data_IF_892508224067
#
_entry.id   IF_892508224067
#
_cell.length_a   1.000
_cell.length_b   1.000
_cell.length_c   1.000
_cell.angle_alpha   90.00
_cell.angle_beta   90.00
_cell.angle_gamma   90.00
#
_symmetry.space_group_name_H-M   'P 1'
#
loop_
_entity.id
_entity.type
_entity.pdbx_description
1 polymer ?
#
# COMPACT_ATOMS: atom_id res chain seq x y z
N UNK A 1 -32.48 -10.71 -4.49
CA UNK A 1 -32.83 -9.60 -4.31
C UNK A 1 -31.65 -8.49 -4.01
N UNK A 2 -31.11 -7.51 -4.53
CA UNK A 2 -30.06 -6.91 -4.21
C UNK A 2 -30.78 -5.83 -2.78
N UNK A 3 -30.21 -6.03 -1.73
CA UNK A 3 -30.39 -4.97 -0.74
C UNK A 3 -29.73 -3.71 -1.03
N UNK A 4 -30.63 -2.85 -1.27
CA UNK A 4 -29.80 -1.14 -2.00
C UNK A 4 -30.10 -0.48 0.00
N UNK A 5 -29.23 -0.40 0.19
CA UNK A 5 -28.50 0.46 1.09
C UNK A 5 -28.11 2.06 1.35
N UNK A 6 -29.15 2.42 1.30
CA UNK A 6 -29.52 4.24 1.38
C UNK A 6 -28.27 4.75 2.90
N UNK A 7 -27.55 5.41 2.31
CA UNK A 7 -26.87 6.05 3.24
C UNK A 7 -27.29 7.08 3.61
N UNK A 8 -27.34 8.10 5.09
CA UNK A 8 -27.70 9.17 5.44
C UNK A 8 -26.78 9.70 6.51
N UNK A 9 -26.46 10.76 5.81
CA UNK A 9 -25.61 11.72 6.92
C UNK A 9 -25.96 11.95 8.86
N UNK A 10 -27.68 12.28 8.73
CA UNK A 10 -28.09 12.17 9.96
C UNK A 10 -29.23 11.45 9.96
N UNK A 11 -29.50 11.78 11.53
CA UNK A 11 -30.66 11.09 11.49
C UNK A 11 -32.01 11.76 11.33
N UNK A 12 -32.11 12.76 11.34
CA UNK A 12 -32.73 13.97 10.70
C UNK A 12 -33.11 13.95 8.81
N UNK A 13 -32.36 13.43 8.46
CA UNK A 13 -32.39 12.99 6.57
C UNK A 13 -33.26 11.82 6.32
N UNK A 14 -33.03 10.74 7.72
CA UNK A 14 -33.03 9.30 7.32
C UNK A 14 -34.58 9.74 8.00
N UNK A 15 -35.58 10.31 8.56
CA UNK A 15 -36.39 10.28 8.85
C UNK A 15 -37.56 11.71 7.77
N UNK A 16 -36.85 12.51 7.32
CA UNK A 16 -37.81 12.97 6.35
C UNK A 16 -37.56 12.54 5.17
N UNK A 17 -36.74 11.35 4.73
CA UNK A 17 -36.85 10.28 3.67
C UNK A 17 -38.03 9.91 3.97
N UNK A 18 -38.12 9.07 5.12
CA UNK A 18 -39.28 7.66 5.34
C UNK A 18 -40.35 8.45 6.39
N UNK A 19 -40.46 9.82 6.44
CA UNK A 19 -41.93 9.91 7.17
C UNK A 19 -42.90 9.86 6.31
N UNK A 20 -43.79 8.96 6.74
CA UNK A 20 -45.32 8.66 6.14
C UNK A 20 -45.22 7.43 4.97
N UNK A 21 -44.37 6.86 5.27
CA UNK A 21 -44.03 5.17 4.81
C UNK A 21 -44.33 4.48 5.79
N UNK A 22 -44.93 3.47 5.71
CA UNK A 22 -45.69 1.93 6.59
C UNK A 22 -44.48 1.15 6.60
N UNK A 23 -43.56 1.89 7.15
CA UNK A 23 -42.02 0.90 7.45
C UNK A 23 -42.22 0.72 8.57
N UNK A 24 -42.40 -0.28 9.26
CA UNK A 24 -42.56 -0.70 10.78
C UNK A 24 -41.63 -1.79 10.97
N UNK A 25 -40.77 -1.11 11.91
CA UNK A 25 -40.11 -1.35 13.04
C UNK A 25 -39.41 -2.62 12.97
N UNK A 26 -38.02 -3.09 13.04
CA UNK A 26 -37.48 -2.62 14.33
C UNK A 26 -36.49 -1.57 13.99
N UNK A 27 -36.36 -0.75 14.88
CA UNK A 27 -34.61 0.35 14.57
C UNK A 27 -33.79 -0.36 15.69
N UNK A 28 -32.98 -0.59 15.30
CA UNK A 28 -31.77 -0.79 16.47
C UNK A 28 -31.67 0.93 16.52
N UNK A 29 -31.92 1.10 17.75
CA UNK A 29 -31.22 2.59 18.43
C UNK A 29 -29.69 2.63 18.64
N UNK A 30 -28.95 2.60 18.06
CA UNK A 30 -27.55 2.77 17.77
C UNK A 30 -27.38 4.37 18.66
N UNK A 31 -27.09 3.74 19.81
CA UNK A 31 -26.94 4.71 21.13
C UNK A 31 -25.60 5.39 20.61
N UNK A 32 -25.24 6.19 20.79
CA UNK A 32 -24.10 7.17 20.90
C UNK A 32 -22.66 6.20 21.17
N UNK A 33 -22.90 5.26 22.04
CA UNK A 33 -21.47 4.44 22.08
C UNK A 33 -21.28 3.23 20.68
N UNK A 34 -21.89 3.22 20.17
CA UNK A 34 -21.53 2.21 18.52
C UNK A 34 -20.45 3.16 18.21
N UNK A 35 -19.13 2.54 18.54
CA UNK A 35 -18.18 2.49 18.17
C UNK A 35 -18.45 2.85 16.42
N UNK A 36 -17.41 4.16 16.33
CA UNK A 36 -17.88 4.38 14.49
C UNK A 36 -17.35 3.08 13.62
N UNK A 37 -18.59 2.55 13.11
CA UNK A 37 -18.88 1.68 11.57
C UNK A 37 -17.44 2.46 10.68
N UNK A 38 -16.69 1.85 10.81
CA UNK A 38 -15.78 2.27 10.00
C UNK A 38 -15.70 2.60 8.46
N UNK A 39 -15.98 3.82 8.37
CA UNK A 39 -16.66 4.06 7.19
C UNK A 39 -15.04 4.63 6.46
N UNK A 40 -14.63 3.45 5.51
CA UNK A 40 -13.47 4.21 4.71
C UNK A 40 -13.44 5.67 4.42
N UNK A 41 -12.35 6.41 5.25
CA UNK A 41 -12.14 7.76 4.73
C UNK A 41 -12.01 8.24 3.11
N UNK A 42 -11.97 9.19 2.66
CA UNK A 42 -11.76 9.48 1.31
C UNK A 42 -10.69 10.53 1.19
N UNK A 43 -10.06 10.80 0.53
CA UNK A 43 -9.09 12.14 0.17
C UNK A 43 -10.05 12.71 -0.57
N UNK A 44 -10.40 14.18 -0.36
CA UNK A 44 -11.17 14.81 -1.48
C UNK A 44 -10.44 15.13 -2.93
N UNK A 45 -9.31 15.37 -2.24
CA UNK A 45 -8.69 15.56 -3.77
C UNK A 45 -8.75 14.91 -4.99
N UNK A 46 -8.94 13.41 -4.72
CA UNK A 46 -8.59 12.17 -6.01
C UNK A 46 -9.38 11.14 -5.47
N UNK A 47 -9.97 11.02 -4.63
CA UNK A 47 -11.09 10.14 -4.00
C UNK A 47 -10.82 8.71 -3.61
N UNK A 48 -9.57 8.64 -3.56
CA UNK A 48 -8.73 7.71 -2.84
C UNK A 48 -9.45 7.15 -1.47
N UNK A 49 -9.76 6.04 -1.29
CA UNK A 49 -10.07 5.40 -0.16
C UNK A 49 -8.96 4.95 0.81
N UNK A 50 -9.29 5.94 1.96
CA UNK A 50 -7.55 5.65 3.60
C UNK A 50 -8.46 4.68 4.40
N UNK A 51 -7.75 4.24 5.54
CA UNK A 51 -8.21 3.93 7.33
C UNK A 51 -7.13 4.40 7.82
N UNK A 52 -7.78 5.13 8.92
CA UNK A 52 -7.26 5.84 10.42
C UNK A 52 -7.26 4.29 11.13
N UNK A 53 -5.85 3.91 11.58
CA UNK A 53 -5.61 3.09 12.18
C UNK A 53 -5.07 3.29 13.55
N UNK A 54 -5.31 4.49 13.76
CA UNK A 54 -4.91 4.92 15.24
C UNK A 54 -3.29 5.44 15.64
N UNK A 55 -2.33 5.00 14.24
CA UNK A 55 -0.62 5.09 14.32
C UNK A 55 -0.12 6.58 15.16
N UNK A 56 0.45 6.25 15.69
CA UNK A 56 0.96 7.50 16.45
C UNK A 56 1.22 8.69 15.78
N UNK A 57 2.59 8.25 14.47
CA UNK A 57 2.59 8.96 13.60
C UNK A 57 1.45 9.96 12.96
N UNK A 58 0.28 9.26 13.05
CA UNK A 58 -1.22 9.93 12.24
C UNK A 58 -1.04 9.49 11.06
N UNK A 59 -0.24 8.26 10.59
CA UNK A 59 0.07 7.98 9.31
C UNK A 59 -1.80 7.19 8.68
N UNK A 60 -2.45 7.64 7.73
CA UNK A 60 -3.39 7.14 7.04
C UNK A 60 -3.17 6.52 5.70
N UNK A 61 -3.19 4.96 5.69
CA UNK A 61 -3.22 3.92 4.93
C UNK A 61 -4.03 3.70 3.88
N UNK A 62 -3.79 3.93 2.60
CA UNK A 62 -5.01 3.44 1.61
C UNK A 62 -5.17 2.12 1.72
N UNK A 63 -6.65 1.79 1.27
CA UNK A 63 -7.51 0.96 1.35
C UNK A 63 -6.82 -0.01 0.07
N UNK A 64 -6.81 0.25 -0.95
CA UNK A 64 -6.56 -0.53 -2.06
C UNK A 64 -4.99 -0.13 -2.75
N UNK A 65 -4.33 -1.12 -3.54
CA UNK A 65 -2.87 -0.91 -3.91
C UNK A 65 -3.66 0.08 -4.78
N UNK A 66 -2.09 0.70 -5.86
CA UNK A 66 -2.38 1.39 -6.71
C UNK A 66 -2.44 0.47 -8.30
N UNK A 67 -3.18 0.88 -8.52
CA UNK A 67 -3.74 0.38 -9.67
C UNK A 67 -5.00 -0.24 -10.18
N UNK A 68 -5.28 -1.10 -8.29
CA UNK A 68 -6.65 -1.75 -7.74
C UNK A 68 -7.89 -1.06 -7.78
N UNK A 69 -8.87 -1.30 -8.20
CA UNK A 69 -10.40 -1.11 -8.17
C UNK A 69 -11.12 -1.69 -7.32
N UNK A 70 -10.25 -2.47 -6.18
CA UNK A 70 -11.48 -2.76 -4.83
C UNK A 70 -10.64 -3.33 -3.95
N UNK A 71 -10.48 -3.72 -2.53
CA UNK A 71 -9.55 -4.06 -1.64
C UNK A 71 -8.73 -5.89 -1.77
N UNK A 72 -9.57 -6.29 -2.71
CA UNK A 72 -9.11 -7.63 -3.07
C UNK A 72 -8.59 -7.66 -4.14
N UNK A 73 -8.04 -6.11 -5.35
CA UNK A 73 -7.50 -6.19 -6.54
C UNK A 73 -6.29 -6.30 -6.21
N UNK A 74 -5.56 -6.72 -6.79
CA UNK A 74 -3.76 -6.87 -6.29
C UNK A 74 -3.31 -5.70 -6.91
N UNK A 75 -3.95 -4.90 -7.73
CA UNK A 75 -3.11 -3.80 -8.72
C UNK A 75 -2.32 -4.18 -9.21
N UNK A 76 -1.36 -2.45 -9.70
CA UNK A 76 -0.31 -2.94 -10.64
C UNK A 76 0.70 -3.46 -9.82
N UNK A 77 2.17 -3.77 -10.54
CA UNK A 77 3.45 -4.30 -9.87
C UNK A 77 4.49 -2.96 -10.52
N UNK A 78 5.68 -2.78 -9.91
CA UNK A 78 6.04 -1.53 -10.06
C UNK A 78 7.71 -2.27 -9.44
N UNK A 79 8.72 -1.65 -10.02
CA UNK A 79 10.14 -1.65 -9.94
C UNK A 79 10.26 -0.57 -9.09
N UNK A 80 10.85 -0.43 -7.93
CA UNK A 80 11.56 0.33 -6.74
C UNK A 80 11.91 1.57 -7.68
N UNK A 81 11.36 2.89 -7.42
CA UNK A 81 11.70 3.62 -8.33
C UNK A 81 11.16 4.17 -9.72
N UNK A 82 10.10 3.14 -9.82
CA UNK A 82 9.43 3.59 -11.43
C UNK A 82 7.83 3.35 -10.97
N UNK A 83 7.18 3.96 -11.92
CA UNK A 83 5.95 4.59 -11.61
C UNK A 83 4.95 4.00 -12.51
N UNK A 84 5.50 3.14 -13.32
CA UNK A 84 4.44 2.40 -14.57
C UNK A 84 4.71 1.12 -14.28
N UNK A 85 3.26 0.34 -14.19
CA UNK A 85 3.27 -0.90 -14.14
C UNK A 85 3.04 -1.78 -16.03
N UNK A 86 4.60 -2.22 -15.65
CA UNK A 86 5.11 -2.81 -16.61
C UNK A 86 4.49 -4.06 -17.31
N UNK A 87 3.97 -4.60 -16.15
CA UNK A 87 3.26 -6.00 -16.26
C UNK A 87 1.69 -5.68 -15.96
N UNK A 88 0.99 -4.70 -16.39
CA UNK A 88 -0.10 -4.57 -16.61
C UNK A 88 0.10 -3.82 -18.38
N UNK A 89 0.84 -3.35 -18.74
CA UNK A 89 0.85 -2.50 -19.79
C UNK A 89 1.77 -4.34 -20.28
N UNK A 90 1.88 -5.24 -20.30
CA UNK A 90 1.81 -6.42 -21.54
C UNK A 90 3.62 -6.82 -21.79
N UNK A 91 4.77 -5.58 -20.67
CA UNK A 91 5.98 -5.80 -20.80
C UNK A 91 5.84 -6.86 -19.54
N UNK A 92 6.72 -7.92 -19.53
CA UNK A 92 6.61 -8.99 -18.50
C UNK A 92 8.02 -8.60 -17.50
N UNK A 93 8.92 -8.70 -18.15
CA UNK A 93 10.48 -8.30 -17.57
C UNK A 93 10.81 -7.39 -16.70
N UNK A 94 10.70 -8.01 -15.17
CA UNK A 94 11.15 -7.44 -14.25
C UNK A 94 12.83 -7.66 -14.16
N UNK A 95 13.58 -6.81 -14.89
CA UNK A 95 14.52 -7.78 -14.80
C UNK A 95 15.67 -6.39 -14.96
N UNK A 96 16.73 -6.30 -14.53
CA UNK A 96 18.33 -5.25 -14.32
C UNK A 96 18.00 -4.35 -16.16
N UNK A 97 17.79 -5.48 -17.15
CA UNK A 97 18.15 -4.98 -18.47
C UNK A 97 16.92 -4.13 -18.65
N UNK A 98 15.69 -3.68 -17.44
CA UNK A 98 14.57 -3.48 -17.99
C UNK A 98 14.93 -2.53 -16.78
N UNK A 99 15.21 -2.29 -16.05
CA UNK A 99 15.51 -1.48 -14.75
C UNK A 99 15.54 0.18 -15.03
N UNK A 100 14.59 1.35 -14.88
CA UNK A 100 14.88 2.56 -15.38
C UNK A 100 16.19 3.06 -14.32
N UNK A 101 16.60 2.87 -13.35
CA UNK A 101 17.46 3.02 -12.27
C UNK A 101 18.45 2.20 -12.57
N UNK A 102 19.21 2.02 -13.56
CA UNK A 102 19.79 0.93 -13.51
C UNK A 102 20.37 0.04 -14.32
N UNK A 103 21.52 -0.96 -15.31
CA UNK A 103 21.33 -1.82 -16.25
C UNK A 103 21.86 -2.41 -15.11
N UNK A 104 22.42 -3.29 -13.94
CA UNK A 104 22.58 -4.36 -13.24
C UNK A 104 22.93 -3.82 -12.01
N UNK A 105 22.75 -4.79 -10.84
CA UNK A 105 22.52 -5.06 -9.55
C UNK A 105 24.00 -3.65 -8.94
N UNK A 106 25.40 -4.03 -9.79
CA UNK A 106 26.58 -3.16 -9.50
C UNK A 106 26.34 -1.60 -10.41
N UNK A 107 25.52 -1.48 -11.86
CA UNK A 107 25.25 -0.18 -12.63
C UNK A 107 23.99 0.43 -12.13
N UNK A 108 24.61 1.24 -10.76
CA UNK A 108 23.14 2.10 -10.75
C UNK A 108 23.47 3.35 -10.80
N UNK A 109 21.91 4.21 -11.34
CA UNK A 109 22.18 5.42 -12.03
C UNK A 109 21.86 6.69 -11.45
N UNK A 110 20.90 6.21 -10.30
CA UNK A 110 19.86 6.77 -9.54
C UNK A 110 19.61 6.20 -7.63
N UNK A 111 19.77 6.28 -7.13
CA UNK A 111 19.97 6.44 -5.78
C UNK A 111 21.02 5.17 -4.78
N UNK A 112 22.19 5.87 -5.24
CA UNK A 112 23.54 5.55 -5.10
C UNK A 112 24.13 6.42 -3.99
N UNK A 113 24.43 5.90 -2.49
CA UNK A 113 25.40 6.60 -1.68
C UNK A 113 26.75 6.91 -2.06
N UNK A 114 27.12 8.00 -2.13
CA UNK A 114 29.04 8.33 -2.02
C UNK A 114 29.53 7.26 -2.05
N UNK A 115 29.40 6.32 -0.68
CA UNK A 115 30.22 5.54 0.13
C UNK A 115 30.31 4.35 -0.65
N UNK A 116 29.45 4.00 -1.14
CA UNK A 116 28.83 3.37 -1.80
C UNK A 116 28.89 2.90 -3.50
N UNK A 117 29.10 4.01 -3.98
CA UNK A 117 29.58 4.62 -5.73
C UNK A 117 30.56 3.87 -6.35
N UNK A 118 31.71 3.12 -5.75
CA UNK A 118 32.72 2.28 -6.06
C UNK A 118 32.70 0.66 -6.52
N UNK A 119 31.09 0.82 -5.76
CA UNK A 119 31.03 -0.67 -5.55
C UNK A 119 29.31 -0.86 -6.62
N UNK A 120 29.08 0.34 -6.41
CA UNK A 120 26.94 -0.04 -7.55
C UNK A 120 27.38 1.10 -8.18
N UNK A 121 27.46 2.19 -8.20
CA UNK A 121 27.45 2.79 -9.12
C UNK A 121 28.42 2.93 -10.52
N UNK A 122 28.42 1.97 -11.37
CA UNK A 122 29.23 1.69 -12.26
C UNK A 122 29.17 2.77 -13.66
N UNK A 123 27.75 3.72 -13.86
CA UNK A 123 27.16 4.62 -15.18
C UNK A 123 26.66 5.57 -14.69
N UNK A 124 26.34 6.03 -13.02
CA UNK A 124 25.57 7.10 -12.64
C UNK A 124 26.80 8.14 -11.62
N UNK A 125 26.60 9.01 -11.24
CA UNK A 125 26.95 9.68 -10.37
C UNK A 125 26.26 9.55 -8.75
N UNK A 126 27.23 9.22 -7.65
CA UNK A 126 26.20 9.58 -6.13
C UNK A 126 25.55 10.48 -6.55
N UNK A 127 24.37 10.38 -5.72
CA UNK A 127 23.21 11.19 -5.48
C UNK A 127 23.01 11.00 -3.83
N UNK A 128 23.01 10.68 -3.13
CA UNK A 128 22.84 10.29 -1.93
C UNK A 128 21.38 10.38 -1.36
N UNK A 129 20.53 10.01 -2.63
CA UNK A 129 19.05 10.11 -2.10
C UNK A 129 19.22 8.33 -1.72
N UNK A 130 18.36 8.66 -0.11
CA UNK A 130 17.82 7.05 0.96
C UNK A 130 16.35 6.88 0.28
N UNK A 131 15.47 8.11 0.00
CA UNK A 131 14.05 7.70 -0.25
C UNK A 131 13.99 8.34 -1.94
N UNK A 132 12.66 7.91 -2.05
CA UNK A 132 12.37 8.04 -3.71
C UNK A 132 11.86 9.59 -3.54
N UNK A 133 12.20 10.33 -4.16
CA UNK A 133 11.34 11.46 -4.76
C UNK A 133 10.14 11.23 -5.23
N UNK A 134 9.40 12.04 -4.99
CA UNK A 134 7.75 12.08 -5.37
C UNK A 134 8.11 11.86 -7.08
N UNK A 135 8.50 12.15 -8.27
CA UNK A 135 8.81 12.06 -9.24
C UNK A 135 8.60 10.55 -9.70
N UNK A 136 9.47 9.66 -8.93
CA UNK A 136 9.87 8.30 -8.86
C UNK A 136 9.09 7.62 -7.69
N UNK A 137 8.24 8.14 -6.85
CA UNK A 137 7.21 6.98 -6.19
C UNK A 137 5.56 7.06 -6.86
N UNK A 138 5.70 5.96 -7.19
CA UNK A 138 4.81 5.05 -7.91
C UNK A 138 2.84 5.98 -7.12
N UNK A 139 3.00 5.98 -6.01
CA UNK A 139 1.51 6.57 -5.14
C UNK A 139 1.92 8.09 -5.80
N UNK A 140 2.89 8.72 -5.39
CA UNK A 140 2.60 9.88 -5.94
C UNK A 140 2.39 10.69 -7.03
N UNK A 141 3.48 9.52 -8.01
CA UNK A 141 2.42 10.05 -9.54
C UNK A 141 1.14 9.33 -9.82
N UNK A 142 1.02 8.21 -9.53
CA UNK A 142 -0.40 7.82 -9.97
C UNK A 142 -1.70 8.59 -9.25
N UNK A 143 -1.24 8.65 -8.02
CA UNK A 143 -2.75 9.50 -7.67
C UNK A 143 -2.67 10.96 -7.17
N UNK A 144 -1.41 11.65 -7.08
CA UNK A 144 -1.20 12.56 -7.13
C UNK A 144 -1.63 13.06 -5.55
N UNK A 145 -1.69 14.63 -4.97
CA UNK A 145 -1.57 15.19 -4.16
C UNK A 145 -0.55 14.54 -2.90
N UNK A 146 -0.92 14.59 -1.72
CA UNK A 146 -0.26 14.03 -0.76
C UNK A 146 0.28 12.99 -0.46
N UNK A 147 -0.51 11.54 -1.94
CA UNK A 147 -0.16 10.04 -1.58
C UNK A 147 1.54 9.96 -1.97
N UNK A 148 1.92 9.25 -1.16
CA UNK A 148 3.21 8.60 -1.52
C UNK A 148 3.23 7.23 -0.81
N UNK A 149 4.06 6.62 -1.26
CA UNK A 149 4.43 5.55 -0.47
C UNK A 149 5.03 5.55 0.82
N UNK A 150 4.86 4.24 1.79
CA UNK A 150 5.39 4.60 3.12
C UNK A 150 7.20 4.36 2.93
N UNK A 151 7.35 4.69 4.18
CA UNK A 151 8.63 4.68 4.63
C UNK A 151 8.84 3.33 5.05
N UNK A 152 10.16 2.89 5.28
CA UNK A 152 10.48 1.18 6.30
C UNK A 152 9.96 1.43 7.64
N UNK A 153 10.29 2.97 7.60
CA UNK A 153 9.49 3.41 9.46
C UNK A 153 8.47 3.18 9.59
N UNK A 154 7.79 3.61 8.59
CA UNK A 154 6.24 3.99 8.41
C UNK A 154 5.25 2.48 8.48
N UNK A 155 5.97 1.16 7.45
CA UNK A 155 5.40 -0.23 8.01
C UNK A 155 6.16 -1.12 9.49
N UNK A 156 7.33 -0.19 9.87
CA UNK A 156 7.76 -1.02 11.32
C UNK A 156 6.23 -0.31 11.74
N UNK A 157 6.18 1.00 11.91
CA UNK A 157 5.04 1.31 13.08
C UNK A 157 3.64 1.05 12.86
N UNK A 158 3.31 0.42 11.25
CA UNK A 158 1.86 -0.31 11.23
C UNK A 158 2.19 -1.49 11.95
N UNK A 159 3.69 -2.23 11.68
CA UNK A 159 3.74 -4.14 12.85
C UNK A 159 4.06 -3.65 13.99
N UNK A 160 3.79 -2.70 14.65
CA UNK A 160 4.31 -2.95 15.69
C UNK A 160 2.78 -2.01 16.41
N UNK A 161 1.79 -1.97 16.02
CA UNK A 161 0.77 -0.99 16.51
C UNK A 161 -0.01 -1.86 15.90
N UNK A 162 -0.20 -2.79 15.26
CA UNK A 162 -1.42 -3.71 14.72
C UNK A 162 -1.08 -5.30 14.79
N UNK A 163 -2.27 -5.98 14.97
CA UNK A 163 -2.40 -6.84 15.09
C UNK A 163 -2.58 -7.94 13.83
N UNK A 164 -1.37 -8.47 12.86
CA UNK A 164 -1.73 -8.91 11.86
C UNK A 164 -1.94 -10.60 11.68
N UNK A 165 -2.98 -10.87 10.72
CA UNK A 165 -3.60 -11.95 10.77
C UNK A 165 -3.58 -12.39 9.46
N UNK A 166 -3.09 -13.69 9.09
CA UNK A 166 -3.32 -14.00 7.35
C UNK A 166 -4.80 -14.64 7.37
N UNK A 167 -5.62 -14.46 6.10
CA UNK A 167 -6.61 -14.96 5.65
C UNK A 167 -6.30 -15.97 4.75
N UNK A 168 -7.08 -17.17 4.35
CA UNK A 168 -6.95 -17.56 3.02
C UNK A 168 -7.92 -16.75 2.11
N UNK A 169 -8.84 -16.54 2.32
CA UNK A 169 -10.49 -16.01 1.87
C UNK A 169 -11.31 -14.34 2.66
N UNK A 170 -10.50 -13.80 2.36
CA UNK A 170 -10.98 -12.40 2.92
C UNK A 170 -12.46 -11.72 2.73
N UNK A 171 -13.72 -11.61 3.16
CA UNK A 171 -14.56 -11.48 2.85
C UNK A 171 -15.46 -12.54 2.52
N UNK A 172 -15.33 -13.65 2.36
CA UNK A 172 -15.71 -14.87 0.93
C UNK A 172 -15.48 -13.91 -0.10
N UNK A 173 -14.13 -13.64 -0.67
CA UNK A 173 -14.04 -13.08 -1.43
C UNK A 173 -12.96 -14.09 -2.58
N UNK A 174 -12.70 -15.46 -2.03
CA UNK A 174 -11.75 -15.84 -2.69
C UNK A 174 -10.39 -15.74 -2.70
N UNK A 175 -9.84 -14.33 -1.43
CA UNK A 175 -8.59 -13.42 -2.01
C UNK A 175 -7.81 -13.87 -0.99
N UNK A 176 -6.93 -14.64 -0.84
CA UNK A 176 -5.91 -14.48 0.71
C UNK A 176 -5.24 -13.24 0.74
N UNK A 177 -4.89 -13.17 1.64
CA UNK A 177 -3.69 -11.87 2.31
C UNK A 177 -4.03 -11.55 4.03
N UNK A 178 -3.08 -10.80 4.30
CA UNK A 178 -3.13 -10.64 5.30
C UNK A 178 -4.07 -9.39 6.09
N UNK A 179 -4.51 -9.03 7.15
CA UNK A 179 -5.49 -7.90 8.21
C UNK A 179 -4.47 -7.72 9.07
N UNK A 180 -4.44 -6.31 9.08
CA UNK A 180 -3.70 -5.58 9.90
C UNK A 180 -4.50 -5.14 11.03
N UNK A 181 -5.21 -5.37 12.34
CA UNK A 181 -6.22 -4.90 13.18
C UNK A 181 -5.52 -4.03 14.24
N UNK A 182 -6.00 -2.51 14.20
CA UNK A 182 -5.68 -1.69 15.31
C UNK A 182 -6.06 -2.00 16.28
N UNK A 183 -5.74 -1.29 17.82
CA UNK A 183 -6.25 -1.05 18.57
C UNK A 183 -7.58 -0.46 18.28
N UNK A 184 -8.13 0.85 18.00
CA UNK A 184 -9.77 1.30 17.62
C UNK A 184 -10.41 0.72 16.61
N UNK A 185 -10.19 -0.73 16.47
CA UNK A 185 -10.95 -1.45 16.04
C UNK A 185 -10.71 -1.41 14.16
N UNK A 186 -10.17 -0.81 13.98
CA UNK A 186 -10.22 -0.16 12.21
C UNK A 186 -8.81 -1.65 11.76
N UNK A 187 -9.44 -1.78 10.30
CA UNK A 187 -8.23 -3.01 10.10
C UNK A 187 -8.08 -2.58 8.41
N UNK A 188 -6.87 -3.01 8.06
CA UNK A 188 -6.71 -2.64 6.83
C UNK A 188 -5.76 -4.44 6.07
N UNK A 189 -6.60 -4.80 5.24
CA UNK A 189 -6.09 -5.33 4.10
C UNK A 189 -5.30 -5.46 3.69
N UNK A 190 -4.58 -6.38 3.10
CA UNK A 190 -3.24 -6.08 1.41
C UNK A 190 -3.18 -7.74 1.58
N UNK A 191 -3.78 -7.55 -0.05
CA UNK A 191 -3.90 -9.27 -0.56
C UNK A 191 -2.52 -9.65 -1.26
N UNK A 192 -2.62 -10.93 -1.05
CA UNK A 192 -1.38 -11.68 -1.45
C UNK A 192 -1.11 -11.90 -2.67
N UNK A 193 -0.61 -11.18 -3.50
CA UNK A 193 -0.80 -10.36 -5.00
C UNK A 193 1.22 -10.88 -5.33
N UNK A 194 1.72 -11.54 -4.26
CA UNK A 194 3.12 -11.94 -4.45
C UNK A 194 4.16 -10.83 -5.03
N UNK A 195 4.65 -11.57 -6.11
CA UNK A 195 6.22 -10.74 -7.11
C UNK A 195 6.15 -10.85 -8.49
N UNK A 196 6.43 -9.75 -8.91
CA UNK A 196 7.06 -10.37 -10.31
C UNK A 196 8.35 -10.22 -10.57
N UNK A 197 9.06 -10.88 -11.23
CA UNK A 197 10.41 -11.46 -11.19
C UNK A 197 10.49 -11.68 -12.79
N UNK A 198 11.12 -11.58 -13.91
CA UNK A 198 11.65 -12.33 -15.20
C UNK A 198 10.30 -12.07 -15.70
N UNK A 199 9.87 -13.15 -16.62
CA UNK A 199 8.43 -13.20 -16.89
C UNK A 199 7.58 -13.53 -16.54
N UNK A 200 7.46 -13.90 -14.90
CA UNK A 200 6.61 -14.72 -13.95
C UNK A 200 6.20 -14.00 -12.92
N UNK A 201 5.27 -14.35 -12.32
CA UNK A 201 4.30 -14.02 -11.11
C UNK A 201 4.81 -15.19 -10.31
N UNK A 202 5.26 -14.52 -8.90
CA UNK A 202 5.51 -15.84 -7.68
C UNK A 202 4.45 -15.16 -6.59
N UNK A 203 4.34 -16.10 -5.53
CA UNK A 203 3.64 -16.12 -4.37
C UNK A 203 2.51 -16.24 -4.55
N UNK A 204 1.74 -15.42 -5.53
CA UNK A 204 0.46 -15.06 -5.66
C UNK A 204 -0.25 -15.94 -4.93
N UNK A 205 -1.53 -15.63 -4.10
CA UNK A 205 -2.27 -16.04 -2.76
C UNK A 205 -1.71 -16.31 -1.65
N UNK A 206 -0.05 -16.49 -1.93
CA UNK A 206 0.57 -17.24 -0.66
C UNK A 206 1.49 -16.45 0.02
N UNK A 207 1.66 -14.88 -1.04
CA UNK A 207 2.74 -14.30 -0.20
C UNK A 207 2.48 -12.60 -0.93
N UNK A 208 2.29 -11.37 0.30
CA UNK A 208 2.11 -10.32 -0.27
C UNK A 208 3.32 -10.08 0.08
N UNK A 209 4.08 -8.54 -1.50
CA UNK A 209 5.12 -7.62 -1.12
C UNK A 209 4.43 -6.24 -1.74
N UNK A 210 4.81 -5.26 -0.44
CA UNK A 210 4.82 -3.82 -1.07
C UNK A 210 5.93 -3.05 -0.53
N UNK A 211 6.15 -2.46 -1.77
CA UNK A 211 7.58 -1.66 -1.73
C UNK A 211 7.33 -0.67 -0.61
N UNK A 212 8.68 -0.01 -0.01
CA UNK A 212 8.73 1.24 0.43
C UNK A 212 9.18 2.41 -0.58
N UNK A 213 9.21 3.48 0.06
CA UNK A 213 10.08 4.77 -0.25
C UNK A 213 11.80 5.02 -0.07
N UNK A 214 11.94 3.88 1.02
CA UNK A 214 13.28 3.71 1.74
C UNK A 214 14.32 2.90 0.63
N UNK A 215 15.52 2.99 0.41
CA UNK A 215 16.55 2.52 -0.15
C UNK A 215 17.15 1.50 0.99
N UNK A 216 17.64 0.80 0.78
CA UNK A 216 18.53 -0.15 2.14
C UNK A 216 19.75 0.59 1.57
N UNK A 217 20.25 1.46 2.51
CA UNK A 217 21.48 2.26 1.92
C UNK A 217 23.18 1.27 2.13
N UNK A 218 22.74 0.15 2.87
CA UNK A 218 24.65 -0.43 2.77
C UNK A 218 24.59 -1.64 1.91
N UNK A 219 23.27 -1.62 0.86
CA UNK A 219 23.35 -2.52 -0.16
C UNK A 219 22.42 -1.75 -1.35
N UNK A 220 22.48 -0.97 -1.97
CA UNK A 220 21.89 -0.13 -2.78
C UNK A 220 20.99 -0.83 -4.15
N UNK A 221 21.55 -1.91 -4.64
CA UNK A 221 21.15 -2.35 -5.56
C UNK A 221 19.52 -3.55 -4.77
N UNK A 222 19.32 -3.13 -3.77
CA UNK A 222 17.83 -3.59 -3.22
C UNK A 222 17.24 -2.43 -2.39
N UNK A 223 15.98 -2.70 -1.69
CA UNK A 223 15.18 -1.58 -1.22
C UNK A 223 14.61 -2.43 -0.32
N UNK A 224 13.80 -1.64 0.45
CA UNK A 224 12.55 -1.89 1.71
C UNK A 224 11.24 -2.38 1.14
N UNK A 225 10.80 -3.35 1.84
CA UNK A 225 9.65 -3.73 1.43
C UNK A 225 8.69 -3.80 2.63
N UNK A 226 7.29 -3.89 2.85
CA UNK A 226 6.84 -4.58 3.64
C UNK A 226 6.25 -6.22 2.80
N UNK A 227 6.08 -7.07 3.87
CA UNK A 227 6.17 -8.14 3.00
C UNK A 227 5.62 -9.57 4.12
N UNK A 228 4.90 -10.54 3.68
CA UNK A 228 4.80 -11.78 4.56
C UNK A 228 3.69 -12.48 3.74
N UNK A 229 3.44 -13.72 4.87
CA UNK A 229 2.40 -14.73 4.31
C UNK A 229 1.85 -15.12 5.40
N UNK A 230 1.42 -16.68 5.53
CA UNK A 230 0.89 -17.44 6.77
C UNK A 230 1.84 -17.56 7.72
N UNK A 231 3.36 -16.98 8.03
CA UNK A 231 4.46 -17.40 8.67
C UNK A 231 5.01 -15.89 9.56
N UNK A 232 3.90 -15.03 9.49
CA UNK A 232 4.03 -13.54 9.90
C UNK A 232 3.84 -12.85 8.42
N UNK A 233 4.21 -11.36 9.32
CA UNK A 233 4.88 -9.91 8.41
C UNK A 233 6.10 -9.54 8.76
N UNK A 234 6.55 -8.96 7.98
CA UNK A 234 7.92 -8.24 8.55
C UNK A 234 8.64 -6.99 7.63
N UNK A 235 9.10 -6.53 7.89
CA UNK A 235 10.16 -5.09 6.92
C UNK A 235 11.16 -6.37 6.32
N UNK A 236 11.22 -6.28 5.21
CA UNK A 236 12.30 -7.36 4.07
C UNK A 236 13.03 -6.24 3.14
N UNK A 237 14.20 -6.67 2.28
CA UNK A 237 14.71 -6.47 1.08
C UNK A 237 14.36 -7.00 0.08
N UNK A 238 14.64 -6.58 -1.68
CA UNK A 238 15.02 -7.36 -2.44
C UNK A 238 15.09 -6.07 -3.24
N UNK A 239 15.72 -7.06 -4.69
CA UNK A 239 15.93 -6.09 -5.34
C UNK A 239 15.16 -5.38 -5.63
N UNK A 240 15.99 -4.05 -6.50
CA UNK A 240 14.97 -2.66 -7.21
C UNK A 240 14.27 -3.26 -8.48
N UNK A 241 14.81 -4.21 -9.14
CA UNK A 241 14.63 -3.95 -10.04
C UNK A 241 13.17 -5.27 -10.26
N UNK A 242 12.70 -6.40 -8.71
CA UNK A 242 11.42 -6.57 -8.78
C UNK A 242 10.43 -6.13 -8.77
N UNK A 243 9.43 -6.74 -9.40
CA UNK A 243 8.07 -6.05 -9.73
C UNK A 243 7.08 -6.19 -8.31
N UNK A 244 6.53 -5.41 -7.27
CA UNK A 244 5.91 -5.38 -6.42
C UNK A 244 4.75 -4.12 -6.25
N UNK A 245 3.75 -4.77 -5.64
CA UNK A 245 2.58 -4.27 -5.34
C UNK A 245 3.07 -2.41 -4.84
N UNK A 246 1.97 -1.63 -5.09
CA UNK A 246 2.50 -0.39 -3.69
C UNK A 246 1.18 0.24 -3.14
N UNK A 247 1.24 0.35 -2.42
CA UNK A 247 0.20 0.54 -1.57
C UNK A 247 0.58 2.12 -0.45
N UNK A 248 -0.31 2.87 -1.36
CA UNK A 248 -0.08 4.55 -0.86
C UNK A 248 -0.58 4.89 0.57
N UNK A 249 -0.25 5.82 1.06
CA UNK A 249 -0.22 6.76 2.56
C UNK A 249 -0.26 7.96 2.48
N UNK A 250 -0.87 8.47 3.31
CA UNK A 250 -0.86 10.12 3.82
C UNK A 250 -0.44 10.62 5.27
N UNK A 251 0.03 11.29 4.85
CA UNK A 251 0.67 11.82 6.84
C UNK A 251 1.96 12.13 6.41
N UNK A 252 2.97 13.16 7.03
CA UNK A 252 4.19 13.37 7.31
C UNK A 252 5.14 12.25 7.19
N UNK A 253 6.16 12.26 5.95
CA UNK A 253 7.10 11.78 6.46
C UNK A 253 7.79 12.11 7.48
N UNK A 254 8.16 11.35 8.16
CA UNK A 254 8.97 12.11 9.73
C UNK A 254 10.28 12.38 9.46
N UNK A 255 10.85 13.36 8.88
CA UNK A 255 11.96 13.38 8.73
C UNK A 255 12.96 13.70 10.26
N UNK A 256 13.07 12.06 10.04
CA UNK A 256 14.20 12.18 11.86
C UNK A 256 15.74 13.24 11.04
N UNK A 257 15.61 14.30 12.08
CA UNK A 257 16.61 15.08 11.69
C UNK A 257 17.37 14.61 12.96
#
# INVERSE_FOLDING_TARGET
>A
MGRYIHKFSTAAEFRAAYEGTAYTEPWVSLTEETSEVNYNKYDPSNGHAYVDLGLPSGTLWATMNVGATSETDYGGYFAWGETVDKFGNGETAYTWDNYECGSAYNRLTKYCPEDKSSQWNGEGSPDNLTELEASDDAASVNWGGEWHMPTSGQCEELINNTVSAWTSDYNDSGVAGVVFTAQNGNSLFIPAAGHVWDEGRGGVGSWFGVWTSSLLTGYPDDAWGLGGGNEGVRVYNNYRCYGYSVRGVLGELSTNT
#
